data_IF_734440191829
#
_entry.id   IF_734440191829
#
_cell.length_a   1.000
_cell.length_b   1.000
_cell.length_c   1.000
_cell.angle_alpha   90.00
_cell.angle_beta   90.00
_cell.angle_gamma   90.00
#
_symmetry.space_group_name_H-M   'P 1'
#
loop_
_entity.id
_entity.type
_entity.pdbx_description
1 polymer ?
#
# COMPACT_ATOMS: atom_id res chain seq x y z
N UNK A 1 10.53 13.93 -11.48
CA UNK A 1 11.03 14.83 -10.15
C UNK A 1 10.63 15.54 -9.29
N UNK A 2 8.84 15.75 -9.62
CA UNK A 2 7.96 16.11 -8.59
C UNK A 2 8.26 16.32 -7.37
N UNK A 3 8.25 14.86 -6.49
CA UNK A 3 8.08 14.14 -5.33
C UNK A 3 9.46 14.70 -4.77
N UNK A 4 10.24 14.86 -5.41
CA UNK A 4 11.70 15.20 -5.04
C UNK A 4 11.19 16.94 -4.30
N UNK A 5 10.87 17.89 -4.61
CA UNK A 5 10.64 18.70 -4.27
C UNK A 5 9.92 19.02 -2.69
N UNK A 6 9.71 17.75 -2.34
CA UNK A 6 8.58 17.76 -0.87
C UNK A 6 9.43 17.25 0.14
N UNK A 7 10.36 15.85 -0.46
CA UNK A 7 11.02 15.39 0.72
C UNK A 7 12.52 14.92 0.07
N UNK A 8 13.40 15.09 0.89
CA UNK A 8 14.62 14.62 0.93
C UNK A 8 15.10 13.67 0.52
N UNK A 9 14.27 12.35 0.76
CA UNK A 9 14.60 10.84 0.65
C UNK A 9 13.03 10.22 0.39
N UNK A 10 12.99 9.68 -0.71
CA UNK A 10 11.75 8.31 -1.26
C UNK A 10 12.23 7.07 -1.16
N UNK A 11 11.05 6.40 -0.83
CA UNK A 11 11.21 4.88 -0.78
C UNK A 11 10.12 4.65 -1.65
N UNK A 12 10.44 3.82 -2.85
CA UNK A 12 9.48 3.21 -3.78
C UNK A 12 9.27 1.95 -3.81
N UNK A 13 8.31 1.28 -3.04
CA UNK A 13 8.11 -0.17 -2.90
C UNK A 13 6.78 -0.66 -3.61
N UNK A 14 7.23 -1.85 -4.70
CA UNK A 14 7.15 -2.57 -5.49
C UNK A 14 6.08 -3.75 -4.62
N UNK A 15 4.97 -4.12 -5.21
CA UNK A 15 3.79 -5.03 -4.48
C UNK A 15 3.64 -6.03 -6.38
N UNK A 16 3.60 -6.76 -6.31
CA UNK A 16 2.92 -8.00 -6.96
C UNK A 16 1.90 -7.91 -7.02
N UNK A 17 0.80 -7.71 -8.34
CA UNK A 17 -0.73 -8.02 -8.61
C UNK A 17 -0.45 -9.23 -8.93
N UNK A 18 -1.74 -9.98 -8.56
CA UNK A 18 -2.15 -11.54 -8.79
C UNK A 18 -2.36 -11.46 -10.71
N UNK A 19 -2.94 -10.52 -11.33
CA UNK A 19 -3.08 -10.41 -13.11
C UNK A 19 -1.94 -9.96 -13.79
N UNK A 20 -1.25 -8.87 -13.22
CA UNK A 20 0.28 -8.42 -13.68
C UNK A 20 2.13 -8.52 -13.23
N UNK A 21 1.57 -9.84 -12.03
CA UNK A 21 2.82 -9.71 -11.91
C UNK A 21 4.38 -9.51 -12.42
N UNK A 22 4.08 -10.45 -13.86
CA UNK A 22 5.11 -10.68 -14.18
C UNK A 22 5.61 -9.25 -15.00
N UNK A 23 4.56 -8.50 -15.29
CA UNK A 23 4.52 -7.17 -15.96
C UNK A 23 4.99 -6.11 -15.55
N UNK A 24 4.45 -5.86 -14.19
CA UNK A 24 4.76 -4.72 -13.37
C UNK A 24 5.97 -5.16 -12.56
N UNK A 25 6.57 -6.40 -12.22
CA UNK A 25 7.37 -6.36 -12.03
C UNK A 25 8.78 -6.12 -13.05
N UNK A 26 8.77 -6.29 -14.01
CA UNK A 26 9.83 -5.90 -15.09
C UNK A 26 9.45 -3.78 -15.29
N UNK A 27 8.65 -3.45 -15.31
CA UNK A 27 8.31 -2.19 -15.16
C UNK A 27 9.03 -1.31 -13.56
N UNK A 28 8.99 -1.97 -12.90
CA UNK A 28 9.14 -1.65 -11.48
C UNK A 28 10.62 -1.90 -11.34
N UNK A 29 11.18 -2.94 -11.96
CA UNK A 29 12.81 -3.41 -12.04
C UNK A 29 13.48 -1.96 -13.04
N UNK A 30 12.36 -2.19 -14.65
CA UNK A 30 13.21 -0.88 -15.37
C UNK A 30 13.00 0.02 -15.04
N UNK A 31 12.34 1.18 -14.16
CA UNK A 31 12.14 2.30 -13.51
C UNK A 31 13.16 2.21 -12.74
N UNK A 32 13.55 1.44 -11.91
CA UNK A 32 14.53 1.45 -10.59
C UNK A 32 16.01 1.89 -11.01
N UNK A 33 16.08 1.11 -12.64
CA UNK A 33 17.72 1.43 -13.18
C UNK A 33 17.68 2.43 -14.57
N UNK A 34 16.28 3.11 -14.80
CA UNK A 34 16.44 4.66 -15.34
C UNK A 34 16.35 5.54 -14.91
N UNK A 35 15.70 5.41 -13.37
CA UNK A 35 15.74 6.92 -12.78
C UNK A 35 16.95 6.61 -11.87
N UNK A 36 18.15 7.02 -11.76
CA UNK A 36 19.10 7.13 -11.35
C UNK A 36 19.79 7.81 -10.31
N UNK A 37 18.81 7.97 -9.18
CA UNK A 37 19.02 9.10 -8.05
C UNK A 37 19.33 8.72 -6.67
N UNK A 38 20.90 8.53 -5.93
CA UNK A 38 20.87 8.67 -4.59
C UNK A 38 19.67 8.56 -3.42
N UNK A 39 19.17 9.29 -3.67
CA UNK A 39 17.86 9.66 -2.75
C UNK A 39 16.76 8.97 -2.70
N UNK A 40 16.58 7.96 -3.71
CA UNK A 40 15.39 6.94 -4.15
C UNK A 40 15.57 5.50 -3.87
N UNK A 41 15.06 4.94 -2.85
CA UNK A 41 15.28 3.56 -2.84
C UNK A 41 14.41 2.63 -3.21
N UNK A 42 14.64 1.86 -4.21
CA UNK A 42 13.71 1.31 -4.84
C UNK A 42 13.77 -0.09 -3.99
N UNK A 43 12.99 -0.94 -3.44
CA UNK A 43 12.25 -2.35 -3.38
C UNK A 43 11.63 -3.20 -4.13
N UNK A 44 12.65 -3.61 -5.18
CA UNK A 44 11.99 -4.14 -6.30
C UNK A 44 11.81 -5.66 -5.84
N UNK A 45 11.89 -6.25 -5.05
CA UNK A 45 12.06 -7.51 -4.45
C UNK A 45 10.83 -8.10 -4.63
N UNK A 46 10.55 -9.45 -5.53
CA UNK A 46 9.24 -10.04 -5.48
C UNK A 46 8.67 -10.55 -4.34
N UNK A 47 8.26 -10.01 -3.22
CA UNK A 47 7.75 -10.35 -2.34
C UNK A 47 6.11 -10.30 -2.43
N UNK A 48 4.97 -10.57 -1.72
CA UNK A 48 3.95 -10.26 -1.84
C UNK A 48 3.68 -9.72 -0.60
N UNK A 49 4.75 -9.90 0.37
CA UNK A 49 4.13 -9.05 1.51
C UNK A 49 5.64 -8.11 1.80
N UNK A 50 5.02 -7.15 1.85
CA UNK A 50 6.66 -5.91 2.48
C UNK A 50 6.08 -5.34 4.06
N UNK A 51 7.02 -5.07 4.46
CA UNK A 51 7.03 -4.29 5.91
C UNK A 51 7.91 -3.38 6.28
N UNK A 52 7.30 -2.28 6.51
CA UNK A 52 8.70 -0.80 6.92
C UNK A 52 8.20 -0.15 8.04
N UNK A 53 8.73 -0.05 8.90
CA UNK A 53 8.83 0.90 10.02
C UNK A 53 9.55 2.45 10.11
N UNK A 54 8.97 3.23 10.77
CA UNK A 54 9.20 4.65 10.87
C UNK A 54 8.71 5.24 12.35
N UNK A 55 9.50 5.57 12.90
CA UNK A 55 9.49 5.73 14.52
C UNK A 55 8.53 4.67 15.06
N UNK A 56 7.13 5.27 15.33
CA UNK A 56 6.16 4.12 16.19
C UNK A 56 5.27 3.81 15.06
N UNK A 57 5.29 3.58 13.58
CA UNK A 57 4.59 3.43 12.92
C UNK A 57 5.20 1.99 11.83
N UNK A 58 3.92 1.39 11.66
CA UNK A 58 4.46 -0.28 11.00
C UNK A 58 3.53 -0.22 9.91
N UNK A 59 4.09 -0.16 8.41
CA UNK A 59 3.44 0.00 7.44
C UNK A 59 3.64 -1.62 6.70
N UNK A 60 2.48 -2.08 6.61
CA UNK A 60 2.49 -3.08 5.84
C UNK A 60 1.98 -3.43 4.20
N UNK A 61 1.85 -3.76 3.34
CA UNK A 61 1.76 -3.96 2.14
C UNK A 61 2.01 -5.35 1.43
N UNK A 62 0.27 -5.54 1.39
CA UNK A 62 0.38 -6.79 0.04
C UNK A 62 -0.53 -6.52 -0.94
N UNK A 63 -1.16 -7.13 -1.97
CA UNK A 63 -1.90 -6.83 -2.95
C UNK A 63 -3.64 -7.27 -2.52
N UNK A 64 -3.69 -7.97 -1.89
CA UNK A 64 -5.17 -8.46 -1.10
C UNK A 64 -5.72 -9.27 -1.78
N UNK A 65 -5.28 -10.11 -2.96
CA UNK A 65 -6.34 -11.12 -3.55
C UNK A 65 -6.28 -12.47 -2.66
N UNK A 66 -5.93 -12.65 -1.43
CA UNK A 66 -6.12 -13.51 -0.19
C UNK A 66 -6.79 -12.50 0.69
N UNK A 67 -7.36 -13.85 1.88
CA UNK A 67 -8.24 -13.29 2.66
C UNK A 67 -7.51 -12.27 3.65
N UNK A 68 -7.90 -11.54 4.03
CA UNK A 68 -7.40 -10.60 5.09
C UNK A 68 -7.85 -11.12 6.25
N UNK A 69 -8.83 -11.74 6.67
CA UNK A 69 -9.55 -11.81 8.17
C UNK A 69 -8.06 -12.05 9.22
N UNK A 70 -6.88 -12.61 8.93
CA UNK A 70 -6.05 -13.34 9.67
C UNK A 70 -4.60 -12.88 9.79
N UNK A 71 -4.61 -11.42 9.27
CA UNK A 71 -3.68 -10.62 8.65
C UNK A 71 -3.00 -10.30 10.03
N UNK A 72 -3.42 -9.86 10.78
CA UNK A 72 -3.10 -9.26 12.14
C UNK A 72 -2.09 -9.94 12.51
N UNK A 73 -2.56 -11.21 12.95
CA UNK A 73 -1.85 -12.65 13.47
C UNK A 73 -0.77 -12.66 12.44
N UNK A 74 -1.00 -13.00 11.48
CA UNK A 74 0.11 -13.11 10.26
C UNK A 74 1.14 -12.13 10.08
N UNK A 75 1.17 -10.96 10.46
CA UNK A 75 1.86 -10.00 10.15
C UNK A 75 2.57 -10.06 11.36
N UNK A 76 2.24 -9.98 12.82
CA UNK A 76 2.89 -9.85 13.89
C UNK A 76 3.48 -11.32 14.36
N UNK A 77 3.00 -12.72 13.52
CA UNK A 77 3.81 -13.53 13.82
C UNK A 77 5.42 -13.90 12.52
N UNK A 78 5.05 -12.77 11.34
CA UNK A 78 6.14 -13.16 10.68
C UNK A 78 7.09 -11.74 10.50
N UNK A 79 7.03 -10.62 11.39
CA UNK A 79 7.29 -9.46 12.04
C UNK A 79 7.53 -9.52 13.11
N UNK A 80 8.10 -9.88 14.10
CA UNK A 80 7.93 -9.90 14.99
C UNK A 80 8.45 -8.74 16.43
N UNK A 81 9.68 -8.44 15.54
CA UNK A 81 10.24 -7.32 15.96
C UNK A 81 9.68 -6.04 15.33
N UNK A 82 9.62 -5.93 14.05
CA UNK A 82 8.97 -5.06 13.71
C UNK A 82 7.58 -4.36 13.99
N UNK A 83 6.65 -5.39 14.87
CA UNK A 83 5.94 -5.48 15.58
C UNK A 83 5.69 -4.89 16.50
N UNK A 84 6.53 -5.88 17.77
CA UNK A 84 7.03 -4.98 18.82
C UNK A 84 7.33 -3.98 19.00
N UNK A 85 7.83 -3.44 18.10
CA UNK A 85 8.82 -1.75 18.26
C UNK A 85 7.52 -0.74 17.71
N UNK A 86 6.37 -1.18 17.70
CA UNK A 86 5.75 -0.76 16.89
C UNK A 86 3.94 0.14 17.99
N UNK A 87 3.48 0.66 17.60
CA UNK A 87 2.15 0.79 18.27
C UNK A 87 1.14 1.26 16.90
N UNK A 88 1.65 2.29 15.95
CA UNK A 88 0.60 2.68 14.86
C UNK A 88 0.81 1.54 13.69
N UNK A 89 0.17 0.64 13.71
CA UNK A 89 0.08 -0.46 12.34
C UNK A 89 -0.72 -0.19 11.49
N UNK A 90 -0.58 -0.12 10.11
CA UNK A 90 -1.38 -0.09 8.77
C UNK A 90 -1.44 -1.06 8.04
N UNK A 91 -2.04 -1.93 7.45
CA UNK A 91 -1.63 -2.96 6.40
C UNK A 91 -2.60 -1.95 4.90
N UNK A 92 -1.85 -1.48 3.87
CA UNK A 92 -2.58 -1.10 2.69
C UNK A 92 -2.85 -2.66 2.11
N UNK A 93 -3.93 -2.16 1.31
CA UNK A 93 -3.96 -3.86 0.32
C UNK A 93 -4.76 -3.26 -1.09
N UNK A 94 -4.86 -3.69 -2.14
CA UNK A 94 -5.40 -3.33 -3.31
C UNK A 94 -6.67 -4.33 -3.68
N UNK A 95 -6.44 -4.76 -4.93
CA UNK A 95 -7.26 -5.60 -5.41
C UNK A 95 -9.26 -5.51 -5.26
N UNK A 96 -9.54 -5.10 -4.78
CA UNK A 96 -10.76 -5.40 -4.21
C UNK A 96 -11.20 -3.90 -4.66
N UNK A 97 -11.38 -3.64 -5.96
CA UNK A 97 -12.00 -2.40 -6.47
C UNK A 97 -13.41 -1.75 -5.97
N UNK A 98 -13.80 -2.22 -5.39
CA UNK A 98 -15.02 -2.25 -4.46
C UNK A 98 -15.08 -1.01 -4.23
N UNK A 99 -16.48 -0.32 -4.39
CA UNK A 99 -16.90 1.13 -3.64
C UNK A 99 -17.87 0.38 -2.68
N UNK A 100 -17.11 -0.36 -1.98
CA UNK A 100 -17.86 -0.36 -0.22
C UNK A 100 -16.91 0.59 0.42
N UNK A 101 -17.98 2.16 1.02
CA UNK A 101 -17.34 2.58 1.81
C UNK A 101 -15.92 1.82 2.71
N UNK A 102 -14.81 2.98 2.12
CA UNK A 102 -13.67 2.06 3.08
C UNK A 102 -14.04 1.78 4.59
N UNK A 103 -14.75 0.63 4.66
CA UNK A 103 -14.84 -0.03 5.94
C UNK A 103 -13.84 -0.35 7.01
N UNK A 104 -13.10 0.99 7.47
CA UNK A 104 -12.12 0.91 8.16
C UNK A 104 -12.33 -0.28 9.22
N UNK A 105 -11.98 -1.52 8.75
CA UNK A 105 -12.08 -3.00 10.27
C UNK A 105 -10.95 -2.42 11.16
N UNK A 106 -11.22 -1.42 11.63
CA UNK A 106 -10.84 -1.20 13.59
C UNK A 106 -11.02 -2.65 13.81
N UNK A 107 -10.50 -3.85 13.34
CA UNK A 107 -10.44 -5.05 14.47
C UNK A 107 -10.26 -4.94 15.65
N UNK A 108 -10.74 -4.59 16.50
CA UNK A 108 -10.34 -3.78 17.93
C UNK A 108 -9.22 -2.55 18.01
N UNK A 109 -9.95 -1.24 18.45
CA UNK A 109 -9.41 -0.27 19.03
C UNK A 109 -8.02 -0.45 19.87
N UNK A 110 -8.00 -1.52 20.62
CA UNK A 110 -6.95 -2.37 21.17
C UNK A 110 -5.77 -2.44 20.89
N UNK A 111 -5.85 -3.17 19.56
CA UNK A 111 -4.57 -3.61 18.93
C UNK A 111 -4.01 -3.04 17.85
N UNK A 112 -4.19 -1.24 17.92
CA UNK A 112 -3.53 -0.81 16.75
C UNK A 112 -3.14 -1.00 15.61
N UNK A 113 -4.05 -1.74 15.04
CA UNK A 113 -3.68 -2.34 13.61
C UNK A 113 -4.89 -1.66 12.71
N UNK A 114 -4.88 -1.32 11.64
CA UNK A 114 -6.01 -0.85 10.85
C UNK A 114 -5.40 -1.32 9.40
N UNK A 115 -6.58 -2.11 8.76
CA UNK A 115 -6.85 -1.96 7.31
C UNK A 115 -7.35 -1.21 6.37
N UNK A 116 -6.38 -0.73 5.78
CA UNK A 116 -7.13 -0.18 4.23
C UNK A 116 -6.85 -0.55 2.79
N UNK A 117 -7.98 -0.37 2.59
CA UNK A 117 -8.27 -1.06 1.06
C UNK A 117 -8.09 0.21 0.30
N UNK A 118 -6.93 0.28 -0.82
CA UNK A 118 -6.59 1.31 -1.55
C UNK A 118 -7.30 0.98 -3.04
N UNK A 119 -7.77 2.54 -3.28
CA UNK A 119 -8.69 2.77 -4.45
C UNK A 119 -7.47 2.33 -5.85
N UNK A 120 -8.07 1.82 -7.19
CA UNK A 120 -7.28 1.95 -8.12
C UNK A 120 -6.53 3.40 -8.81
N UNK A 121 -5.47 3.58 -9.48
CA UNK A 121 -5.54 4.35 -10.45
C UNK A 121 -5.42 3.65 -11.99
N UNK A 122 -6.02 2.53 -12.19
CA UNK A 122 -6.05 1.95 -13.43
C UNK A 122 -7.91 2.31 -13.70
N UNK A 123 -7.91 2.18 -15.70
CA UNK A 123 -9.21 2.54 -15.77
C UNK A 123 -9.56 1.24 -15.42
N UNK A 124 -10.91 1.09 -16.26
CA UNK A 124 -12.08 -0.09 -16.58
C UNK A 124 -11.16 -0.61 -17.66
N UNK A 125 -10.76 -1.85 -17.58
CA UNK A 125 -10.34 -2.46 -18.40
C UNK A 125 -11.68 -3.53 -19.18
N UNK A 126 -11.37 -4.51 -19.38
CA UNK A 126 -12.27 -5.92 -20.20
C UNK A 126 -12.28 -6.43 -19.20
N UNK A 127 -12.11 -6.99 -18.10
CA UNK A 127 -12.58 -7.25 -17.23
C UNK A 127 -13.31 -7.05 -15.83
N UNK A 128 -13.07 -5.36 -15.82
CA UNK A 128 -14.01 -5.08 -14.79
C UNK A 128 -15.14 -4.97 -15.63
N UNK A 129 -15.59 -4.48 -16.97
CA UNK A 129 -16.11 -4.23 -18.01
C UNK A 129 -17.24 -6.03 -18.00
N UNK A 130 -16.62 -6.78 -17.80
CA UNK A 130 -17.41 -8.33 -18.26
C UNK A 130 -17.83 -8.56 -16.88
N UNK A 131 -17.20 -8.20 -15.95
CA UNK A 131 -17.71 -8.25 -14.06
C UNK A 131 -19.11 -7.23 -14.03
N UNK A 132 -19.39 -5.98 -14.39
CA UNK A 132 -20.08 -5.36 -13.85
C UNK A 132 -19.51 -4.06 -13.10
N UNK A 133 -18.39 -4.37 -12.76
CA UNK A 133 -17.49 -2.91 -12.22
C UNK A 133 -17.06 -1.91 -12.82
N UNK A 134 -17.85 -1.03 -13.76
CA UNK A 134 -18.39 0.08 -13.94
C UNK A 134 -18.52 1.30 -13.31
N UNK A 135 -17.74 2.58 -13.08
CA UNK A 135 -18.14 3.35 -12.71
C UNK A 135 -17.03 3.81 -11.27
N UNK A 136 -16.17 2.94 -11.16
CA UNK A 136 -14.76 3.17 -9.69
C UNK A 136 -14.28 4.40 -9.57
N UNK A 137 -13.86 5.16 -9.11
CA UNK A 137 -13.36 6.64 -9.47
C UNK A 137 -11.92 5.91 -9.49
N UNK A 138 -10.96 6.61 -10.38
CA UNK A 138 -9.50 6.46 -10.14
C UNK A 138 -9.00 7.32 -8.71
N UNK A 139 -8.64 6.61 -8.42
CA UNK A 139 -7.63 7.88 -7.10
C UNK A 139 -6.48 7.18 -6.56
N UNK A 140 -5.62 7.68 -5.84
CA UNK A 140 -4.53 7.74 -5.24
C UNK A 140 -4.50 8.23 -3.57
N UNK A 141 -3.89 7.87 -2.73
CA UNK A 141 -3.90 8.15 -1.48
C UNK A 141 -2.83 8.72 -0.89
N UNK A 142 -2.95 9.43 -0.94
CA UNK A 142 -1.38 10.38 0.26
C UNK A 142 -2.03 10.38 1.41
N UNK A 143 -1.09 9.81 2.67
CA UNK A 143 -1.24 9.72 3.99
C UNK A 143 0.18 10.83 4.10
N UNK A 144 -0.59 11.38 5.35
CA UNK A 144 0.82 12.15 6.51
C UNK A 144 0.77 11.46 7.78
N UNK A 145 1.93 11.05 8.05
CA UNK A 145 1.96 10.28 9.48
C UNK A 145 3.04 11.29 10.20
N UNK A 146 2.72 10.86 11.56
CA UNK A 146 3.50 12.03 12.44
C UNK A 146 4.78 10.46 13.29
N UNK A 147 5.71 10.69 13.88
CA UNK A 147 6.83 9.72 13.99
C UNK A 147 6.38 9.23 15.00
N UNK A 148 5.42 9.77 16.08
CA UNK A 148 5.06 8.75 17.14
C UNK A 148 3.40 8.72 17.32
N UNK A 149 2.71 9.78 16.63
CA UNK A 149 1.04 9.18 16.59
C UNK A 149 0.49 8.72 15.45
N UNK A 150 0.97 8.40 14.66
CA UNK A 150 0.55 7.48 13.14
C UNK A 150 -0.08 8.63 12.29
N UNK A 151 -1.19 8.27 11.69
CA UNK A 151 -1.60 8.97 10.12
C UNK A 151 -2.41 9.74 11.28
N UNK A 152 -2.14 11.40 10.13
CA UNK A 152 -2.80 12.39 11.00
C UNK A 152 -3.28 13.19 9.94
N UNK A 153 -3.10 13.01 8.40
CA UNK A 153 -3.93 13.38 7.66
C UNK A 153 -4.04 12.23 6.46
N UNK A 154 -5.47 12.27 5.85
CA UNK A 154 -5.37 11.54 4.61
C UNK A 154 -6.12 12.39 3.47
N UNK A 155 -5.53 12.21 2.26
CA UNK A 155 -5.97 13.18 1.24
C UNK A 155 -6.20 11.84 -0.10
N UNK A 156 -7.10 12.10 -0.68
CA UNK A 156 -7.75 11.46 -1.79
C UNK A 156 -7.69 12.31 -3.10
N UNK A 157 -6.66 11.54 -4.30
CA UNK A 157 -6.45 12.69 -5.38
C UNK A 157 -7.28 11.85 -6.71
N UNK A 158 -8.28 12.32 -6.96
CA UNK A 158 -8.51 11.14 -8.35
C UNK A 158 -8.49 12.48 -9.55
N UNK A 159 -7.71 11.32 -10.39
CA UNK A 159 -7.61 12.52 -12.01
C UNK A 159 -8.80 12.03 -12.64
N UNK A 160 -8.97 13.69 -13.65
CA UNK A 160 -9.80 13.44 -14.24
C UNK A 160 -9.40 12.57 -15.52
#
# INVERSE_FOLDING_TARGET
NFIKQYCDDLQVVYIPGNHDRLSSFHLAHALSKAIDDPNILWDTEYLERKVYTWGDNFFAFEHGDVNTKNSLLLYATEFPKQWGITANRTLFTGHLHHKKKVEYITTNERTGFMLKILPSLSRTDYWHYHNKFVGSKRSGVIELHDYNKGNICELTYSPD
#
